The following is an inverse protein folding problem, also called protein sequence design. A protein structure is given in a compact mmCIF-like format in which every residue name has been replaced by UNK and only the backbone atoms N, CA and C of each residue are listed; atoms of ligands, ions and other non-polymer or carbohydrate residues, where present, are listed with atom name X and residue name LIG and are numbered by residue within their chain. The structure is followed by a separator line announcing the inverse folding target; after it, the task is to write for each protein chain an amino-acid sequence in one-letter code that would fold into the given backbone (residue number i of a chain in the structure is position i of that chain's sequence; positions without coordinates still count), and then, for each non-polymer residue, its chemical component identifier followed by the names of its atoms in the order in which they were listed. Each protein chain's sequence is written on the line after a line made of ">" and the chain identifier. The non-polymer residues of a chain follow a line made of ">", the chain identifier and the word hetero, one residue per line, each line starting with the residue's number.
data_IF_090866502382
#
_entry.id   IF_090866502382
#
_cell.length_a   1.000
_cell.length_b   1.000
_cell.length_c   1.000
_cell.angle_alpha   90.00
_cell.angle_beta   90.00
_cell.angle_gamma   90.00
#
_symmetry.space_group_name_H-M   'P 1'
#
loop_
_entity.id
_entity.type
_entity.pdbx_description
1 polymer ?
#
# COMPACT_ATOMS: atom_id res chain seq x y z
N UNK A 1 -1.61 22.88 -6.35
CA UNK A 1 -1.02 21.41 -5.79
C UNK A 1 -2.37 20.12 -6.01
N UNK A 2 -2.04 19.09 -6.90
CA UNK A 2 -3.14 18.27 -6.21
C UNK A 2 -2.14 16.90 -5.79
N UNK A 3 -3.45 16.13 -4.91
CA UNK A 3 -2.98 14.64 -4.22
C UNK A 3 -2.38 13.81 -5.38
N UNK A 4 -1.08 13.31 -5.16
CA UNK A 4 -0.09 12.39 -5.60
C UNK A 4 -0.50 10.62 -5.49
N UNK A 5 -0.20 10.17 -5.80
CA UNK A 5 -0.87 8.51 -5.28
C UNK A 5 0.10 7.72 -6.14
N UNK A 6 0.65 7.24 -5.09
CA UNK A 6 1.44 6.09 -5.68
C UNK A 6 0.77 5.05 -6.85
N UNK A 7 1.70 3.86 -7.17
CA UNK A 7 1.03 2.60 -7.56
C UNK A 7 0.32 1.79 -6.50
N UNK A 8 -0.38 0.89 -6.63
CA UNK A 8 -1.03 0.15 -5.26
C UNK A 8 0.02 -0.98 -5.11
N UNK A 9 0.34 -0.95 -4.24
CA UNK A 9 0.83 -2.01 -3.33
C UNK A 9 0.28 -3.11 -2.91
N UNK A 10 1.16 -4.59 -2.73
CA UNK A 10 0.16 -5.55 -1.72
C UNK A 10 0.37 -5.51 -0.83
N UNK A 11 -0.07 -5.14 -0.05
CA UNK A 11 0.01 -5.24 1.74
C UNK A 11 0.86 -6.65 2.32
N UNK A 12 0.48 -8.00 1.51
CA UNK A 12 1.21 -8.91 1.88
C UNK A 12 2.49 -9.04 1.50
N UNK A 13 2.82 -8.55 0.46
CA UNK A 13 4.32 -7.74 -0.24
C UNK A 13 5.51 -7.10 0.63
N UNK A 14 4.01 -6.50 1.27
CA UNK A 14 4.60 -5.18 1.93
C UNK A 14 4.84 -5.93 3.70
N UNK A 15 4.70 -6.05 4.27
CA UNK A 15 5.44 -7.05 5.72
C UNK A 15 6.16 -8.02 4.92
N UNK A 16 6.26 -8.60 4.54
CA UNK A 16 7.33 -9.68 3.56
C UNK A 16 8.88 -9.02 3.28
N UNK A 17 8.50 -7.59 3.09
CA UNK A 17 10.08 -7.18 2.60
C UNK A 17 10.09 -6.94 1.50
N UNK A 18 9.54 -7.30 0.40
CA UNK A 18 9.43 -7.60 -0.62
C UNK A 18 9.94 -6.76 -1.72
N UNK A 19 11.37 -6.71 -2.62
CA UNK A 19 11.97 -5.80 -2.78
C UNK A 19 11.11 -4.56 -3.72
N UNK A 20 10.30 -5.37 -4.59
CA UNK A 20 9.11 -4.11 -5.87
C UNK A 20 8.69 -3.79 -4.88
N UNK A 21 8.27 -4.21 -3.93
CA UNK A 21 6.79 -2.96 -2.54
C UNK A 21 7.49 -2.13 -1.86
N UNK A 22 8.82 -2.27 -1.66
CA UNK A 22 10.00 -1.30 -0.97
C UNK A 22 10.42 -0.32 -2.13
N UNK A 23 10.49 -0.57 -3.18
CA UNK A 23 11.09 0.12 -4.24
C UNK A 23 9.32 1.00 -4.76
N UNK A 24 8.94 0.57 -4.73
CA UNK A 24 6.86 1.31 -4.92
C UNK A 24 6.88 1.95 -3.63
N UNK A 25 6.90 2.30 -2.33
CA UNK A 25 7.19 2.96 -1.45
C UNK A 25 7.86 4.18 -1.36
N UNK A 26 9.00 4.04 -2.34
CA UNK A 26 10.07 5.21 -2.55
C UNK A 26 9.35 6.91 -2.83
N UNK A 27 9.53 7.44 -1.64
CA UNK A 27 8.92 8.78 -1.99
C UNK A 27 9.62 9.63 -3.55
N UNK A 28 8.77 10.20 -4.28
CA UNK A 28 9.25 10.98 -4.98
C UNK A 28 9.22 12.29 -4.25
N UNK A 29 9.13 12.79 -3.33
CA UNK A 29 9.67 14.23 -2.47
C UNK A 29 8.32 15.43 -3.32
N UNK A 30 7.19 14.66 -3.56
CA UNK A 30 5.85 15.36 -4.28
C UNK A 30 4.91 15.01 -2.81
N UNK A 31 4.02 16.20 -2.53
CA UNK A 31 3.26 16.27 -1.44
C UNK A 31 1.77 17.00 -1.63
N UNK A 32 0.80 16.23 -0.92
CA UNK A 32 0.94 15.10 -0.50
C UNK A 32 0.91 14.04 -1.26
N UNK A 33 1.35 12.97 -0.29
CA UNK A 33 1.54 11.69 -0.94
C UNK A 33 0.58 10.90 -0.79
N UNK A 34 -0.42 10.34 -1.06
CA UNK A 34 -0.83 8.97 -0.84
C UNK A 34 -0.53 7.60 -1.18
N UNK A 35 -0.32 6.61 -0.39
CA UNK A 35 -0.17 5.20 -1.06
C UNK A 35 -1.22 4.35 -1.04
N UNK A 36 -1.39 4.08 -1.66
CA UNK A 36 -2.42 3.02 -1.91
C UNK A 36 -1.91 1.14 -1.82
N UNK A 37 -2.65 0.65 -0.85
CA UNK A 37 -2.21 -0.67 -0.12
C UNK A 37 -3.67 -1.85 -0.82
N UNK A 38 -3.39 -2.59 -1.08
CA UNK A 38 -4.42 -3.81 -1.09
C UNK A 38 -4.12 -5.16 -0.72
N UNK A 39 -5.07 -5.81 0.04
CA UNK A 39 -5.40 -6.87 0.81
C UNK A 39 -6.65 -7.39 1.55
N UNK A 40 -6.93 -9.31 1.67
CA UNK A 40 -7.72 -8.94 2.40
C UNK A 40 -7.87 -9.47 4.10
N UNK A 41 -6.41 -9.38 4.61
CA UNK A 41 -6.59 -10.33 5.90
C UNK A 41 -6.00 -8.79 6.84
N UNK A 42 -6.78 -8.67 7.47
CA UNK A 42 -6.92 -7.26 8.23
C UNK A 42 -5.78 -6.95 9.14
N UNK A 43 -5.08 -8.16 9.38
CA UNK A 43 -3.53 -7.18 10.27
C UNK A 43 -2.26 -7.22 9.50
N UNK A 44 -2.61 -7.99 7.91
CA UNK A 44 -1.24 -7.67 6.79
C UNK A 44 -1.83 -5.93 6.18
N UNK A 45 -3.31 -5.64 6.36
CA UNK A 45 -3.49 -4.51 6.06
C UNK A 45 -2.97 -3.31 7.18
N UNK A 46 -2.79 -3.70 8.45
CA UNK A 46 -2.97 -2.70 9.69
C UNK A 46 -1.05 -2.71 9.52
N UNK A 47 -0.36 -3.20 9.35
CA UNK A 47 0.72 -3.48 9.23
C UNK A 47 1.45 -3.04 7.76
N UNK A 48 0.90 -3.63 6.66
CA UNK A 48 1.26 -2.64 5.82
C UNK A 48 0.76 -1.11 5.86
N UNK A 49 -0.02 -0.69 6.33
CA UNK A 49 -0.23 0.68 6.49
C UNK A 49 0.61 1.49 7.74
N UNK A 50 1.00 0.94 8.28
CA UNK A 50 2.10 1.18 9.38
C UNK A 50 3.37 1.21 8.54
N UNK A 51 4.11 0.74 7.88
CA UNK A 51 5.42 0.61 6.32
C UNK A 51 4.99 1.65 5.39
N UNK A 52 3.60 2.05 5.05
CA UNK A 52 3.27 3.32 4.55
C UNK A 52 3.76 4.71 5.12
N UNK A 53 3.49 5.01 6.26
CA UNK A 53 3.64 5.74 7.33
C UNK A 53 4.68 5.98 7.38
N UNK A 54 5.50 4.84 7.87
CA UNK A 54 6.77 5.41 8.10
C UNK A 54 7.57 5.24 6.97
N UNK A 55 6.92 5.23 6.18
CA UNK A 55 7.62 5.31 4.55
C UNK A 55 7.86 6.99 3.58
N UNK A 56 6.59 7.74 4.92
CA UNK A 56 6.58 9.20 5.01
C UNK A 56 5.02 9.16 3.80
N UNK A 57 4.07 8.31 4.08
CA UNK A 57 2.86 8.69 3.44
C UNK A 57 1.90 9.77 4.09
N UNK A 58 1.47 10.51 3.26
CA UNK A 58 0.71 11.75 4.22
C UNK A 58 -0.84 10.94 3.76
N UNK A 59 -1.08 10.34 3.43
CA UNK A 59 -2.68 9.47 3.07
C UNK A 59 -1.97 7.89 2.79
N UNK A 60 -2.78 6.91 3.76
CA UNK A 60 -2.87 5.36 3.16
C UNK A 60 -4.15 5.46 2.71
N UNK A 61 -4.54 5.06 1.27
CA UNK A 61 -5.60 4.38 0.46
C UNK A 61 -5.41 3.30 0.31
N UNK A 62 -6.89 2.59 0.94
CA UNK A 62 -7.31 1.20 0.83
C UNK A 62 -8.28 0.64 -0.79
N UNK A 63 -7.31 -0.08 -1.58
CA UNK A 63 -8.14 -0.30 -2.75
C UNK A 63 -8.72 -1.28 -2.58
N UNK A 64 -10.31 -1.68 -2.65
CA UNK A 64 -11.63 -1.89 -2.63
C UNK A 64 -12.00 -2.22 -4.37
N UNK A 65 -11.30 -1.60 -5.16
CA UNK A 65 -11.81 -1.88 -6.44
C UNK A 65 -11.46 -2.50 -7.56
N UNK A 66 -9.99 -3.00 -6.98
CA UNK A 66 -9.70 -4.18 -7.61
C UNK A 66 -10.60 -5.30 -8.10
N UNK A 67 -11.23 -6.15 -8.71
CA UNK A 67 -12.13 -7.53 -8.52
C UNK A 67 -11.30 -8.87 -8.97
N UNK A 68 -9.51 -8.68 -8.46
CA UNK A 68 -8.48 -9.51 -8.73
C UNK A 68 -8.98 -10.52 -7.77
N UNK A 69 -9.34 -11.64 -7.63
CA UNK A 69 -9.50 -13.16 -6.83
C UNK A 69 -8.32 -13.04 -5.72
N UNK A 70 -7.68 -12.81 -5.49
CA UNK A 70 -6.94 -12.94 -4.41
C UNK A 70 -6.95 -12.04 -3.39
N UNK A 71 -8.41 -11.19 -3.20
CA UNK A 71 -8.73 -10.78 -2.00
C UNK A 71 -10.49 -11.71 -1.71
N UNK A 72 -10.67 -12.07 -2.24
CA UNK A 72 -11.91 -13.33 -1.70
C UNK A 72 -11.16 -14.56 -1.51
N UNK A 73 -10.40 -14.96 -1.42
CA UNK A 73 -9.70 -16.44 -1.29
C UNK A 73 -9.11 -16.25 0.10
N UNK A 74 -9.76 -16.04 1.78
CA UNK A 74 -9.21 -16.47 3.04
C UNK A 74 -9.23 -17.86 2.96
N UNK A 75 -7.64 -18.06 2.48
CA UNK A 75 -7.47 -20.04 2.59
C UNK A 75 -5.98 -19.94 2.49
#
# INVERSE_FOLDING_TARGET
>A
MGLVVSEMISSEALIRHAVKAEKMMAATGERPLSMQISGGRPEALAEGAALCEAAGADLVDLNMGCPASNVTKGG
#
